data_IF_390539054966
#
_entry.id   IF_390539054966
#
_cell.length_a   1.000
_cell.length_b   1.000
_cell.length_c   1.000
_cell.angle_alpha   90.00
_cell.angle_beta   90.00
_cell.angle_gamma   90.00
#
_symmetry.space_group_name_H-M   'P 1'
#
loop_
_entity.id
_entity.type
_entity.pdbx_description
1 polymer ?
#
# COMPACT_ATOMS: atom_id res chain seq x y z
N UNK A 1 7.75 -83.36 37.05
CA UNK A 1 6.49 -82.52 38.37
C UNK A 1 6.19 -80.84 38.16
N UNK A 2 5.19 -80.82 37.24
CA UNK A 2 4.11 -81.63 37.51
C UNK A 2 3.41 -80.66 38.65
N UNK A 3 2.26 -79.54 37.95
CA UNK A 3 1.20 -79.48 38.83
C UNK A 3 0.77 -77.93 38.31
N UNK A 4 0.15 -77.38 37.14
CA UNK A 4 -1.69 -77.94 37.14
C UNK A 4 -1.92 -76.83 38.17
N UNK A 5 -2.58 -75.89 37.62
CA UNK A 5 -4.04 -74.90 38.02
C UNK A 5 -5.22 -75.08 36.99
N UNK A 6 -5.95 -75.40 37.04
CA UNK A 6 -7.21 -74.83 37.03
C UNK A 6 -7.85 -74.98 38.57
N UNK A 7 -9.09 -74.06 38.70
CA UNK A 7 -10.30 -73.84 37.79
C UNK A 7 -11.13 -72.91 38.12
N UNK A 8 -12.09 -72.16 36.64
CA UNK A 8 -12.91 -71.05 37.68
C UNK A 8 -13.52 -70.15 37.47
N UNK A 9 -14.09 -69.07 36.57
CA UNK A 9 -15.28 -68.32 36.48
C UNK A 9 -15.64 -67.84 37.64
N UNK A 10 -16.16 -66.55 37.86
CA UNK A 10 -17.38 -65.89 37.41
C UNK A 10 -17.09 -64.69 36.47
N UNK A 11 -18.42 -64.46 35.81
CA UNK A 11 -18.61 -63.52 34.75
C UNK A 11 -19.67 -62.31 35.57
N UNK A 12 -18.56 -60.93 35.73
CA UNK A 12 -19.56 -60.23 35.83
C UNK A 12 -19.72 -59.03 34.69
N UNK A 13 -20.65 -59.05 34.51
CA UNK A 13 -21.42 -58.32 33.33
C UNK A 13 -21.00 -56.80 33.98
N UNK A 14 -20.17 -56.12 34.17
CA UNK A 14 -20.54 -54.48 34.39
C UNK A 14 -20.65 -54.06 32.66
N UNK A 15 -22.00 -53.19 32.95
CA UNK A 15 -22.60 -52.32 31.77
C UNK A 15 -21.65 -50.89 31.77
N UNK A 16 -20.53 -50.52 31.09
CA UNK A 16 -19.85 -49.37 30.88
C UNK A 16 -21.07 -48.61 30.30
N UNK A 17 -21.46 -47.57 31.12
CA UNK A 17 -22.23 -46.14 30.58
C UNK A 17 -21.20 -45.57 30.12
N UNK A 18 -21.12 -45.49 28.64
CA UNK A 18 -19.93 -44.67 28.02
C UNK A 18 -20.35 -43.26 28.00
N UNK A 19 -19.71 -42.39 29.57
CA UNK A 19 -19.92 -41.26 29.53
C UNK A 19 -18.77 -41.05 28.13
N UNK A 20 -19.66 -40.14 27.04
CA UNK A 20 -18.46 -39.50 26.19
C UNK A 20 -18.10 -38.70 26.98
N UNK A 21 -16.87 -38.40 27.75
CA UNK A 21 -15.96 -37.50 27.80
C UNK A 21 -15.86 -36.50 26.86
N UNK A 22 -16.63 -35.46 26.51
CA UNK A 22 -16.31 -34.49 25.64
C UNK A 22 -15.89 -33.95 26.53
N UNK A 23 -14.34 -33.72 25.87
CA UNK A 23 -13.34 -32.48 25.97
C UNK A 23 -13.80 -31.36 25.43
N UNK A 24 -14.44 -30.37 26.08
CA UNK A 24 -14.89 -29.12 25.94
C UNK A 24 -13.21 -28.54 25.64
N UNK A 25 -13.08 -28.70 24.52
CA UNK A 25 -11.93 -27.18 24.05
C UNK A 25 -12.56 -26.14 24.13
N UNK A 26 -12.14 -25.92 25.21
CA UNK A 26 -12.18 -23.96 25.27
C UNK A 26 -11.64 -23.45 24.35
N UNK A 27 -12.83 -22.78 23.84
CA UNK A 27 -12.43 -21.91 23.02
C UNK A 27 -11.65 -20.87 23.12
N UNK A 28 -10.35 -20.50 23.20
CA UNK A 28 -9.84 -19.41 23.19
C UNK A 28 -10.58 -18.43 22.90
N UNK A 29 -10.74 -17.74 24.09
CA UNK A 29 -10.91 -16.22 23.91
C UNK A 29 -10.53 -15.23 22.43
N UNK A 30 -11.40 -14.71 21.90
CA UNK A 30 -10.93 -13.77 20.51
C UNK A 30 -9.85 -12.92 21.21
N UNK A 31 -8.48 -13.00 20.80
CA UNK A 31 -7.54 -12.21 20.77
C UNK A 31 -7.81 -10.80 20.02
N UNK A 32 -8.02 -9.47 21.10
CA UNK A 32 -8.69 -8.20 20.28
C UNK A 32 -7.53 -8.14 18.90
N UNK A 33 -8.47 -8.23 17.95
CA UNK A 33 -7.57 -7.46 16.51
C UNK A 33 -7.45 -6.32 16.81
N UNK A 34 -5.96 -5.86 16.59
CA UNK A 34 -5.71 -4.68 16.59
C UNK A 34 -6.77 -4.20 15.84
N UNK A 35 -7.66 -2.90 16.53
CA UNK A 35 -8.07 -1.82 15.29
C UNK A 35 -7.54 -0.90 14.72
N UNK A 36 -7.53 -1.23 12.88
CA UNK A 36 -6.57 -0.53 12.11
C UNK A 36 -7.31 1.06 12.86
N UNK A 37 -5.57 1.59 12.81
CA UNK A 37 -5.61 2.96 13.58
C UNK A 37 -5.92 3.66 12.15
N UNK A 38 -7.79 4.74 12.57
CA UNK A 38 -7.66 5.54 11.89
C UNK A 38 -6.69 6.24 11.43
N UNK A 39 -6.31 6.28 10.05
CA UNK A 39 -5.53 6.95 9.14
C UNK A 39 -5.95 8.40 9.01
N UNK A 40 -5.75 9.46 10.02
CA UNK A 40 -6.52 10.70 9.61
C UNK A 40 -6.91 10.77 8.29
N UNK A 41 -8.33 10.85 7.77
CA UNK A 41 -8.52 11.31 6.68
C UNK A 41 -8.86 12.80 6.56
N UNK A 42 -7.65 13.45 6.02
CA UNK A 42 -7.64 15.31 5.22
C UNK A 42 -8.53 15.90 4.27
N UNK A 43 -8.23 16.33 3.98
CA UNK A 43 -9.87 16.86 2.43
C UNK A 43 -9.67 15.52 2.15
N UNK A 44 -10.81 15.52 1.57
CA UNK A 44 -11.13 14.70 0.40
C UNK A 44 -10.68 15.08 -0.84
N UNK A 45 -9.78 14.02 -1.59
CA UNK A 45 -9.63 14.11 -2.83
C UNK A 45 -10.70 15.22 -3.25
N UNK A 46 -9.18 15.87 -3.92
CA UNK A 46 -9.65 17.18 -5.10
C UNK A 46 -9.69 16.51 -6.35
N UNK A 47 -10.65 17.79 -6.65
CA UNK A 47 -11.17 17.14 -7.92
C UNK A 47 -9.76 16.60 -9.34
N UNK A 48 -9.38 15.79 -9.86
CA UNK A 48 -8.66 16.09 -10.76
C UNK A 48 -8.47 16.95 -11.76
N UNK A 49 -7.37 17.60 -12.24
CA UNK A 49 -7.01 18.54 -13.23
C UNK A 49 -7.83 18.25 -14.05
N UNK A 50 -8.37 19.29 -15.24
CA UNK A 50 -8.93 19.08 -16.29
C UNK A 50 -8.04 19.24 -17.39
N UNK A 51 -7.72 19.07 -18.89
CA UNK A 51 -7.28 19.42 -20.12
C UNK A 51 -7.49 21.35 -20.05
N UNK A 52 -6.53 21.87 -20.03
CA UNK A 52 -6.42 22.97 -20.85
C UNK A 52 -7.17 23.88 -19.58
N UNK A 53 -7.16 23.44 -18.68
CA UNK A 53 -7.03 24.03 -17.11
C UNK A 53 -6.25 24.98 -16.45
N UNK A 54 -6.40 26.43 -15.74
CA UNK A 54 -5.82 27.12 -15.28
C UNK A 54 -4.14 25.88 -14.22
N UNK A 55 -3.14 25.93 -14.26
CA UNK A 55 -2.68 25.37 -13.06
C UNK A 55 -1.53 26.65 -12.39
N UNK A 56 -1.51 25.95 -11.03
CA UNK A 56 -0.43 27.41 -9.90
C UNK A 56 0.83 27.00 -10.97
N UNK A 57 2.20 28.03 -10.71
CA UNK A 57 3.11 28.18 -10.55
C UNK A 57 4.07 27.13 -9.96
N UNK A 58 3.49 26.63 -8.51
CA UNK A 58 4.14 25.60 -7.84
C UNK A 58 3.70 24.57 -8.35
N UNK A 59 3.09 23.57 -9.14
CA UNK A 59 3.09 22.96 -9.72
C UNK A 59 3.69 22.73 -11.38
N UNK A 60 3.99 23.71 -11.97
CA UNK A 60 4.96 23.48 -13.40
C UNK A 60 5.58 22.34 -13.36
N UNK A 61 5.78 21.92 -14.55
CA UNK A 61 6.42 21.18 -14.69
C UNK A 61 5.49 19.29 -13.89
N UNK A 62 4.88 19.50 -13.52
CA UNK A 62 4.03 17.74 -12.26
C UNK A 62 3.56 17.30 -13.57
N UNK A 63 3.79 15.92 -13.22
CA UNK A 63 2.69 14.84 -13.62
C UNK A 63 1.27 14.87 -13.38
N UNK A 64 0.21 14.45 -13.56
CA UNK A 64 -0.93 14.17 -12.86
C UNK A 64 -1.42 13.02 -13.66
N UNK A 65 -2.06 12.00 -12.69
CA UNK A 65 -3.60 11.40 -13.55
C UNK A 65 -4.49 11.97 -14.30
N UNK A 66 -5.06 12.53 -15.33
CA UNK A 66 -6.36 13.22 -15.80
C UNK A 66 -7.62 12.62 -15.41
N UNK A 67 -7.61 11.02 -14.89
CA UNK A 67 -8.72 9.92 -14.65
C UNK A 67 -8.52 10.03 -12.63
N UNK A 68 -8.65 10.14 -11.97
CA UNK A 68 -7.75 9.70 -10.70
C UNK A 68 -8.03 8.23 -10.47
N UNK A 69 -9.55 7.54 -11.00
CA UNK A 69 -9.65 6.35 -10.69
C UNK A 69 -8.79 5.53 -11.57
N UNK A 70 -7.75 5.98 -12.38
CA UNK A 70 -7.05 5.32 -13.53
C UNK A 70 -5.77 4.87 -13.13
N UNK A 71 -5.29 3.55 -12.06
CA UNK A 71 -4.11 3.14 -11.84
C UNK A 71 -3.48 2.14 -12.71
N UNK A 72 -3.30 2.37 -13.88
CA UNK A 72 -2.90 1.38 -14.81
C UNK A 72 -1.66 1.91 -15.67
N UNK A 73 -1.08 1.49 -16.40
CA UNK A 73 0.60 2.03 -17.62
C UNK A 73 0.01 2.78 -18.36
N UNK A 74 -1.38 2.71 -18.94
CA UNK A 74 -2.32 3.47 -20.13
C UNK A 74 -3.04 4.46 -19.39
N UNK A 75 -2.35 5.01 -18.52
CA UNK A 75 -3.29 6.10 -17.55
C UNK A 75 -3.17 7.64 -18.33
N UNK A 76 -4.04 7.71 -18.76
CA UNK A 76 -3.40 9.69 -19.28
C UNK A 76 -3.16 10.42 -18.48
N UNK A 77 -2.18 11.11 -18.79
CA UNK A 77 -1.19 11.66 -17.72
C UNK A 77 -1.76 13.67 -18.28
N UNK A 78 -2.05 14.43 -17.35
CA UNK A 78 -1.58 15.69 -17.61
C UNK A 78 -0.27 16.80 -17.34
N UNK A 79 0.34 17.27 -18.02
CA UNK A 79 1.49 17.92 -17.72
C UNK A 79 1.40 19.51 -17.21
N UNK A 80 1.62 20.39 -16.51
CA UNK A 80 1.08 21.54 -15.87
C UNK A 80 2.41 22.16 -16.68
N UNK A 81 1.79 23.07 -17.66
CA UNK A 81 3.31 23.88 -18.23
C UNK A 81 2.54 24.97 -18.81
N UNK A 82 3.34 25.89 -18.65
CA UNK A 82 3.05 27.78 -19.10
C UNK A 82 1.61 28.07 -18.32
N UNK A 83 1.44 27.48 -17.44
CA UNK A 83 -0.02 27.73 -16.35
C UNK A 83 -0.96 27.06 -17.03
N UNK A 84 -0.77 26.28 -17.60
CA UNK A 84 -2.22 25.32 -18.01
C UNK A 84 -1.87 24.09 -18.11
N UNK A 85 -2.81 23.06 -17.53
CA UNK A 85 -2.85 21.80 -17.01
C UNK A 85 -2.82 21.12 -18.98
N UNK A 86 -1.60 20.52 -19.50
CA UNK A 86 -1.73 20.24 -20.93
C UNK A 86 -1.81 18.69 -21.06
N UNK A 87 -2.38 17.84 -21.80
CA UNK A 87 -2.12 16.30 -22.30
C UNK A 87 -0.61 15.74 -22.60
N UNK A 88 -0.19 15.02 -21.47
CA UNK A 88 1.32 14.83 -21.87
C UNK A 88 1.33 13.75 -23.01
N UNK A 89 1.76 14.06 -24.20
CA UNK A 89 1.97 13.05 -25.40
C UNK A 89 3.29 12.29 -25.26
N UNK A 90 4.13 12.42 -24.07
CA UNK A 90 5.46 11.32 -24.57
C UNK A 90 5.59 9.77 -23.99
N UNK A 91 6.18 9.19 -24.92
CA UNK A 91 5.86 7.75 -24.37
C UNK A 91 6.30 7.13 -22.96
N UNK A 92 6.62 7.97 -22.56
CA UNK A 92 7.63 7.42 -21.58
C UNK A 92 7.26 8.24 -20.60
N UNK A 93 6.20 8.22 -19.18
CA UNK A 93 5.98 9.33 -18.31
C UNK A 93 7.13 9.73 -16.63
N UNK A 94 8.77 9.63 -17.75
CA UNK A 94 9.56 9.31 -16.73
C UNK A 94 9.34 11.15 -16.20
N UNK A 95 9.41 11.25 -14.36
CA UNK A 95 9.53 12.84 -14.27
C UNK A 95 10.04 12.70 -12.81
N UNK A 96 10.49 13.74 -12.91
CA UNK A 96 11.00 14.04 -10.80
C UNK A 96 10.04 15.13 -9.88
N UNK A 97 8.55 15.34 -10.79
CA UNK A 97 7.64 15.90 -10.39
C UNK A 97 5.69 14.96 -10.59
N UNK A 98 5.61 14.87 -9.29
CA UNK A 98 4.30 14.13 -9.69
C UNK A 98 2.93 14.77 -9.04
N UNK A 99 2.36 15.21 -9.13
CA UNK A 99 0.84 15.82 -8.20
C UNK A 99 0.49 14.82 -8.38
N UNK A 100 -0.30 14.22 -6.83
CA UNK A 100 -1.10 13.47 -6.83
C UNK A 100 -2.44 14.11 -6.01
N UNK A 101 -3.86 13.99 -6.25
CA UNK A 101 -4.83 14.70 -6.15
C UNK A 101 -6.06 14.01 -5.09
N UNK A 102 -5.14 13.04 -4.53
CA UNK A 102 -6.04 12.37 -2.81
C UNK A 102 -6.11 10.76 -3.55
N UNK A 103 -6.42 10.07 -4.85
CA UNK A 103 -6.38 8.80 -5.34
C UNK A 103 -5.03 8.67 -5.22
N UNK A 104 -4.63 7.73 -4.54
CA UNK A 104 -3.08 7.23 -5.07
C UNK A 104 -2.83 6.75 -6.86
N UNK A 105 -1.34 6.97 -6.97
CA UNK A 105 -1.04 7.18 -8.12
C UNK A 105 0.43 6.34 -8.10
N UNK A 106 0.43 5.30 -9.18
CA UNK A 106 1.69 4.19 -8.94
C UNK A 106 2.18 4.58 -9.74
N UNK A 107 3.31 4.82 -9.50
CA UNK A 107 5.07 5.01 -10.23
C UNK A 107 5.41 3.62 -10.37
N UNK A 108 5.66 3.42 -11.64
CA UNK A 108 7.49 1.98 -11.82
C UNK A 108 8.76 3.30 -11.83
N UNK A 109 9.23 1.90 -10.82
CA UNK A 109 10.71 2.58 -10.45
C UNK A 109 12.13 1.63 -11.52
N UNK A 110 13.52 2.00 -10.89
CA UNK A 110 14.05 1.60 -12.05
C UNK A 110 14.65 -0.21 -11.59
N UNK A 111 13.91 -0.44 -10.65
CA UNK A 111 13.53 -2.39 -11.19
C UNK A 111 13.04 -2.76 -12.38
N UNK A 112 12.32 -2.02 -13.34
CA UNK A 112 11.80 -2.11 -14.10
C UNK A 112 12.19 -1.30 -15.65
N UNK A 113 11.90 -1.55 -17.04
CA UNK A 113 11.99 -1.01 -18.17
C UNK A 113 11.05 0.24 -17.79
N UNK A 114 11.92 1.57 -18.45
CA UNK A 114 11.30 3.00 -18.63
C UNK A 114 10.44 3.55 -17.20
N UNK A 115 11.45 3.49 -16.18
CA UNK A 115 10.95 4.32 -15.26
C UNK A 115 10.25 5.22 -14.92
N UNK A 116 9.38 5.20 -14.29
CA UNK A 116 8.48 6.75 -14.41
C UNK A 116 8.83 7.92 -12.75
N UNK A 117 9.75 7.00 -11.77
CA UNK A 117 10.31 7.47 -11.03
C UNK A 117 11.36 7.15 -10.64
N UNK A 118 12.81 8.17 -10.67
CA UNK A 118 13.86 7.42 -10.34
C UNK A 118 14.47 8.01 -8.87
N UNK A 119 15.38 6.83 -8.20
CA UNK A 119 15.96 6.80 -6.91
C UNK A 119 16.39 8.26 -6.76
N UNK A 120 16.13 8.49 -5.56
CA UNK A 120 16.78 9.65 -4.40
C UNK A 120 15.89 9.76 -3.36
N UNK A 121 15.97 12.01 -2.78
CA UNK A 121 15.27 12.15 -1.82
C UNK A 121 14.08 12.55 -2.50
N UNK A 122 12.72 12.11 -2.51
CA UNK A 122 11.58 12.93 -2.50
C UNK A 122 10.86 13.36 -1.50
N UNK A 123 10.38 14.61 -1.47
CA UNK A 123 9.63 15.15 -0.77
C UNK A 123 8.06 15.53 -1.16
N UNK A 124 7.00 15.01 -0.56
CA UNK A 124 5.70 15.35 -1.06
C UNK A 124 5.04 16.14 -0.11
N UNK A 125 4.78 17.43 -0.89
CA UNK A 125 4.48 18.98 0.06
C UNK A 125 3.12 18.69 -0.12
N UNK A 126 2.31 19.00 0.47
CA UNK A 126 0.57 18.91 0.60
C UNK A 126 0.27 20.54 0.55
N UNK A 127 -0.43 20.28 -0.36
CA UNK A 127 -1.09 21.88 -1.23
C UNK A 127 -1.98 22.09 -0.33
N UNK A 128 -2.31 21.51 0.22
CA UNK A 128 -3.87 22.17 2.01
C UNK A 128 -3.19 22.30 3.06
N UNK A 129 -3.68 22.74 3.88
CA UNK A 129 -2.93 22.41 5.28
C UNK A 129 -4.13 21.38 6.01
N UNK A 130 -4.85 20.84 5.56
CA UNK A 130 -5.82 19.13 6.07
C UNK A 130 -5.04 18.47 4.90
N UNK A 131 -4.25 18.58 4.40
CA UNK A 131 -4.11 17.73 3.46
C UNK A 131 -2.65 16.56 3.81
N UNK A 132 -2.71 15.18 3.73
CA UNK A 132 -2.05 14.12 3.96
C UNK A 132 -1.03 13.47 3.11
N UNK A 133 -0.05 13.56 2.99
CA UNK A 133 1.05 12.96 2.22
C UNK A 133 1.41 11.77 2.75
N UNK A 134 1.18 10.59 1.72
CA UNK A 134 1.67 9.13 1.99
C UNK A 134 2.29 8.42 1.29
N UNK A 135 3.32 7.66 1.38
CA UNK A 135 3.52 7.02 0.10
C UNK A 135 3.45 5.44 0.78
N UNK A 136 4.12 4.24 -0.29
CA UNK A 136 4.60 3.33 -0.24
C UNK A 136 5.49 2.85 -1.45
N UNK A 137 6.24 2.10 -0.37
CA UNK A 137 7.75 1.92 -1.39
C UNK A 137 8.07 0.30 -1.29
N UNK A 138 8.05 0.01 -2.83
CA UNK A 138 8.34 -1.76 -2.99
C UNK A 138 9.56 -1.38 -3.68
N UNK A 139 10.61 -2.77 -3.06
CA UNK A 139 12.32 -3.15 -3.63
C UNK A 139 12.33 -4.66 -4.21
N UNK A 140 13.17 -4.50 -5.51
CA UNK A 140 13.42 -5.72 -5.77
C UNK A 140 14.57 -5.93 -5.17
N UNK A 141 14.29 -6.99 -4.76
CA UNK A 141 15.46 -7.59 -3.99
C UNK A 141 16.17 -8.83 -4.36
N UNK A 142 15.37 -9.27 -5.81
CA UNK A 142 16.50 -10.42 -6.92
C UNK A 142 15.31 -10.73 -7.67
N UNK A 143 15.44 -11.87 -8.37
CA UNK A 143 14.88 -12.77 -9.28
C UNK A 143 13.76 -12.94 -9.01
N UNK A 144 12.42 -12.30 -9.72
CA UNK A 144 10.82 -12.52 -9.11
C UNK A 144 10.60 -12.41 -7.38
N UNK A 145 11.74 -11.43 -7.23
CA UNK A 145 11.06 -11.06 -5.49
C UNK A 145 11.06 -9.74 -5.01
N UNK A 146 10.56 -9.33 -4.30
CA UNK A 146 10.32 -8.26 -4.36
C UNK A 146 10.46 -7.65 -2.96
N UNK A 147 10.69 -6.60 -1.97
CA UNK A 147 10.30 -6.37 -0.46
C UNK A 147 8.79 -7.10 -0.09
N UNK A 148 8.69 -6.88 1.18
CA UNK A 148 7.15 -6.30 1.70
C UNK A 148 6.82 -4.88 1.53
N UNK A 149 6.40 -4.18 1.42
CA UNK A 149 5.23 -2.50 1.37
C UNK A 149 6.49 -1.97 2.75
N UNK A 150 7.44 -0.31 2.03
CA UNK A 150 7.66 -0.10 3.46
C UNK A 150 6.13 1.45 3.23
N UNK A 151 5.74 1.28 4.23
CA UNK A 151 4.62 2.73 4.43
C UNK A 151 5.13 3.87 4.97
N UNK A 152 4.87 4.91 4.31
CA UNK A 152 5.36 6.69 5.17
C UNK A 152 4.00 7.04 4.82
N UNK A 153 3.88 7.96 6.19
CA UNK A 153 2.90 8.82 6.56
C UNK A 153 3.56 10.24 7.01
N UNK A 154 2.83 11.49 6.62
CA UNK A 154 3.35 12.74 7.51
C UNK A 154 2.02 13.49 7.93
N UNK A 155 1.46 13.79 9.20
CA UNK A 155 0.52 14.78 9.69
C UNK A 155 0.08 15.28 8.85
N UNK A 156 -1.00 15.96 9.10
CA UNK A 156 -1.75 17.08 8.06
C UNK A 156 -1.25 18.49 8.36
N UNK A 157 -1.09 18.61 6.75
CA UNK A 157 0.07 20.13 6.39
C UNK A 157 1.53 19.96 6.82
N UNK A 158 1.80 18.72 7.00
CA UNK A 158 3.62 18.02 7.25
C UNK A 158 3.99 17.92 5.92
N UNK A 159 4.98 18.09 5.55
CA UNK A 159 5.53 17.38 4.11
C UNK A 159 5.85 16.64 4.92
N UNK A 160 5.92 14.98 3.80
CA UNK A 160 6.51 13.80 3.89
C UNK A 160 8.25 13.77 3.35
N UNK A 161 9.27 13.60 3.52
CA UNK A 161 10.01 12.72 3.03
C UNK A 161 10.16 11.19 2.74
N UNK A 162 11.02 11.14 1.85
CA UNK A 162 11.38 9.48 1.39
C UNK A 162 12.54 9.32 0.97
N UNK A 163 13.28 8.34 1.24
CA UNK A 163 14.46 8.05 0.29
C UNK A 163 13.84 6.45 -0.57
N UNK A 164 13.72 6.88 -1.99
CA UNK A 164 13.37 6.11 -2.90
C UNK A 164 15.00 5.72 -3.73
N UNK A 165 15.49 3.94 -3.51
CA UNK A 165 16.42 3.35 -3.74
C UNK A 165 16.36 3.23 -4.89
N UNK A 166 17.37 3.00 -6.15
CA UNK A 166 17.78 2.01 -7.17
C UNK A 166 17.23 1.21 -7.65
N UNK A 167 16.79 0.20 -6.44
CA UNK A 167 16.09 -1.02 -6.47
C UNK A 167 14.61 -1.11 -6.53
N UNK A 168 14.11 0.43 -6.08
CA UNK A 168 12.18 0.47 -6.48
C UNK A 168 12.00 -0.24 -8.08
N UNK A 169 11.07 -1.00 -7.11
CA UNK A 169 9.97 -1.69 -8.48
C UNK A 169 8.89 -1.09 -8.36
N UNK A 170 8.07 -0.25 -7.22
CA UNK A 170 6.92 0.38 -7.27
C UNK A 170 6.87 1.26 -6.10
N UNK A 171 6.67 2.96 -6.45
CA UNK A 171 5.96 3.33 -5.20
C UNK A 171 4.38 4.10 -5.69
N UNK A 172 3.63 3.78 -4.34
CA UNK A 172 2.36 4.81 -4.60
C UNK A 172 2.60 5.99 -3.55
N UNK A 173 2.17 6.49 -4.31
CA UNK A 173 2.20 8.00 -3.93
C UNK A 173 0.78 8.52 -3.49
N UNK A 174 0.12 9.13 -2.67
CA UNK A 174 -1.20 9.61 -1.86
C UNK A 174 -1.32 10.56 -1.48
N UNK A 175 -2.39 11.11 -1.08
CA UNK A 175 -3.28 12.22 -0.73
C UNK A 175 -2.95 13.92 -1.41
N UNK A 176 -3.56 14.91 -1.29
CA UNK A 176 -3.23 16.02 -2.24
C UNK A 176 -1.93 16.87 -1.90
N UNK A 177 -0.49 16.27 -2.34
CA UNK A 177 0.56 16.34 -2.78
C UNK A 177 1.44 16.68 -3.61
N UNK A 178 1.91 17.62 -3.78
CA UNK A 178 3.29 17.84 -4.86
C UNK A 178 4.13 17.06 -4.51
N UNK A 179 4.67 15.98 -5.22
CA UNK A 179 5.94 14.91 -5.22
C UNK A 179 7.02 15.78 -5.72
N UNK A 180 8.26 15.79 -5.04
CA UNK A 180 9.49 16.31 -5.98
C UNK A 180 10.55 15.47 -5.59
N UNK A 181 11.69 15.33 -6.53
CA UNK A 181 12.52 14.73 -6.51
C UNK A 181 13.89 15.70 -6.21
N UNK A 182 14.85 15.54 -5.44
CA UNK A 182 16.20 16.08 -5.62
C UNK A 182 17.69 15.26 -5.78
#
# INVERSE_FOLDING_TARGET
>A
MSRTFALSAAALTVAAALSTSACAHADPEPVPVPVPVPVPQGPSETTAPQPDSSCAENVDGALTPADPAQTGNNRRLLQCTAGAWQTFGGPYPSSDRWLTTGSQVILHGQGRRNPEARAGTWTGTPQTAEAHCGAEVVDVLGAGRTSEPQTFSADPGQSLTIEVSDHMFTTKLSGYCLWART
#
